data_IF_532138289986
#
_entry.id   IF_532138289986
#
_cell.length_a   1.000
_cell.length_b   1.000
_cell.length_c   1.000
_cell.angle_alpha   90.00
_cell.angle_beta   90.00
_cell.angle_gamma   90.00
#
_symmetry.space_group_name_H-M   'P 1'
#
loop_
_entity.id
_entity.type
_entity.pdbx_description
1 polymer ?
#
# COMPACT_ATOMS: atom_id res chain seq x y z
N UNK A 1 -9.34 6.15 -3.56
CA UNK A 1 -8.62 7.86 -3.26
C UNK A 1 -7.48 7.63 -3.21
N UNK A 2 -6.61 8.65 -3.11
CA UNK A 2 -5.37 8.84 -2.81
C UNK A 2 -5.10 8.48 -1.02
N UNK A 3 -4.47 7.75 0.02
CA UNK A 3 -5.42 8.30 1.32
C UNK A 3 -4.52 8.57 2.04
N UNK A 4 -2.99 8.92 1.96
CA UNK A 4 -2.65 9.72 3.02
C UNK A 4 -2.88 10.81 3.22
N UNK A 5 -3.71 11.73 2.18
CA UNK A 5 -3.72 12.85 2.53
C UNK A 5 -4.86 12.86 4.23
N UNK A 6 -5.86 12.19 3.97
CA UNK A 6 -6.58 12.10 5.11
C UNK A 6 -6.20 11.30 6.39
N UNK A 7 -4.90 10.71 6.33
CA UNK A 7 -3.83 10.55 7.23
C UNK A 7 -3.37 11.06 7.95
N UNK A 8 -2.88 12.29 7.43
CA UNK A 8 -2.63 13.47 7.54
C UNK A 8 -3.33 14.58 8.41
N UNK A 9 -4.60 14.31 7.78
CA UNK A 9 -5.36 15.43 8.64
C UNK A 9 -6.00 14.78 9.69
N UNK A 10 -5.92 13.77 10.32
CA UNK A 10 -6.18 12.96 11.46
C UNK A 10 -5.22 13.37 12.58
N UNK A 11 -4.03 14.04 12.09
CA UNK A 11 -3.08 14.39 13.45
C UNK A 11 -3.56 15.73 13.70
N UNK A 12 -4.54 16.36 13.15
CA UNK A 12 -5.03 17.85 13.83
C UNK A 12 -5.84 17.61 14.81
N UNK A 13 -6.50 15.86 14.79
CA UNK A 13 -7.80 15.27 15.56
C UNK A 13 -6.82 15.12 16.91
N UNK A 14 -5.05 14.81 16.98
CA UNK A 14 -4.82 14.31 18.05
C UNK A 14 -4.10 12.85 17.62
N UNK A 15 -4.13 12.32 16.43
CA UNK A 15 -3.34 11.18 15.95
C UNK A 15 -2.47 11.59 15.66
N UNK A 16 -1.20 11.08 16.85
CA UNK A 16 0.11 12.29 16.51
C UNK A 16 0.98 11.23 15.56
N UNK A 17 0.59 10.22 15.26
CA UNK A 17 1.52 8.78 14.73
C UNK A 17 1.64 9.47 13.16
N UNK A 18 0.18 10.20 13.28
CA UNK A 18 0.62 10.85 11.22
C UNK A 18 0.89 12.35 11.38
N UNK A 19 2.51 12.42 11.63
CA UNK A 19 3.40 13.45 11.15
C UNK A 19 3.42 13.39 9.65
N UNK A 20 3.94 15.09 9.23
CA UNK A 20 3.97 14.53 7.77
C UNK A 20 5.32 13.81 7.25
N UNK A 21 6.41 13.07 8.69
CA UNK A 21 7.36 12.58 8.21
C UNK A 21 6.69 11.11 7.81
N UNK A 22 5.88 10.54 8.98
CA UNK A 22 5.66 9.37 8.65
C UNK A 22 4.90 9.09 7.54
N UNK A 23 3.85 10.09 7.44
CA UNK A 23 2.48 9.98 6.07
C UNK A 23 3.51 10.05 5.06
N UNK A 24 4.47 10.69 4.55
CA UNK A 24 5.42 10.80 3.36
C UNK A 24 6.39 9.27 3.17
N UNK A 25 6.71 8.78 4.59
CA UNK A 25 7.00 7.44 4.17
C UNK A 25 6.02 6.37 3.99
N UNK A 26 5.03 6.14 4.57
CA UNK A 26 4.26 5.31 3.55
C UNK A 26 3.52 5.74 2.29
N UNK A 27 3.26 7.12 1.82
CA UNK A 27 3.29 7.95 1.00
C UNK A 27 4.46 7.67 -0.44
N UNK A 28 5.53 7.33 0.37
CA UNK A 28 6.40 6.95 -0.88
C UNK A 28 6.53 5.49 -1.23
N UNK A 29 6.26 4.86 -0.30
CA UNK A 29 6.30 3.45 -0.97
C UNK A 29 5.57 3.10 -1.80
N UNK A 30 3.85 3.54 -1.79
CA UNK A 30 3.37 3.50 -2.90
C UNK A 30 3.26 4.30 -4.18
N UNK A 31 4.58 5.21 -3.82
CA UNK A 31 4.58 6.26 -5.17
C UNK A 31 5.18 5.52 -6.04
N UNK A 32 6.34 5.00 -5.27
CA UNK A 32 7.70 4.07 -5.63
C UNK A 32 6.83 3.12 -6.61
N UNK A 33 6.19 2.23 -6.10
CA UNK A 33 5.36 1.07 -6.61
C UNK A 33 4.71 1.38 -8.05
N UNK A 34 3.50 2.68 -8.28
CA UNK A 34 3.66 3.23 -8.83
C UNK A 34 4.19 3.60 -10.19
N UNK A 35 5.52 4.13 -9.64
CA UNK A 35 6.55 4.66 -10.63
C UNK A 35 6.77 3.36 -11.44
N UNK A 36 7.56 2.23 -10.24
CA UNK A 36 8.03 0.97 -10.91
C UNK A 36 6.98 0.55 -11.89
N UNK A 37 5.56 0.30 -11.40
CA UNK A 37 4.79 -0.10 -12.31
C UNK A 37 4.45 0.38 -13.71
N UNK A 38 4.63 1.45 -13.85
CA UNK A 38 4.57 2.39 -14.88
C UNK A 38 5.59 2.13 -15.49
N UNK A 39 6.95 2.02 -15.34
CA UNK A 39 8.58 1.75 -15.66
C UNK A 39 7.96 0.58 -16.54
N UNK A 40 8.00 -0.62 -15.72
CA UNK A 40 8.09 -1.98 -16.46
C UNK A 40 6.80 -1.71 -17.49
N UNK A 41 5.99 -1.08 -17.40
CA UNK A 41 4.62 -1.30 -18.48
C UNK A 41 3.53 -2.35 -18.47
N UNK A 42 2.41 -2.11 -18.84
CA UNK A 42 1.94 -2.83 -18.95
C UNK A 42 1.85 -4.36 -19.35
N UNK A 43 3.09 -4.30 -20.69
CA UNK A 43 3.41 -5.86 -21.45
C UNK A 43 4.30 -6.60 -20.33
N UNK A 44 4.79 -5.61 -19.54
CA UNK A 44 5.44 -7.07 -18.26
C UNK A 44 4.44 -8.24 -17.92
N UNK A 45 5.26 -9.02 -16.93
CA UNK A 45 4.70 -10.29 -16.64
C UNK A 45 3.72 -10.05 -15.43
N UNK A 46 2.98 -10.87 -15.33
CA UNK A 46 2.45 -10.71 -13.67
C UNK A 46 3.31 -11.03 -13.06
N UNK A 47 4.27 -11.99 -12.84
CA UNK A 47 5.15 -11.84 -11.90
C UNK A 47 6.31 -10.66 -11.25
N UNK A 48 6.38 -10.42 -12.60
CA UNK A 48 7.37 -8.88 -12.17
C UNK A 48 6.56 -7.53 -11.62
N UNK A 49 5.12 -7.82 -12.28
CA UNK A 49 4.13 -7.10 -11.48
C UNK A 49 3.98 -7.46 -10.07
N UNK A 50 3.70 -8.57 -9.92
CA UNK A 50 3.54 -9.38 -8.89
C UNK A 50 4.87 -8.87 -7.59
N UNK A 51 6.53 -8.93 -7.54
CA UNK A 51 7.18 -9.14 -7.29
C UNK A 51 7.49 -7.57 -6.50
N UNK A 52 6.79 -6.51 -7.83
CA UNK A 52 7.07 -5.08 -7.21
C UNK A 52 5.93 -4.57 -6.08
N UNK A 53 4.55 -5.38 -5.98
CA UNK A 53 3.71 -5.19 -4.64
C UNK A 53 4.28 -5.30 -3.63
N UNK A 54 4.80 -7.17 -3.78
CA UNK A 54 5.67 -7.90 -2.34
C UNK A 54 6.58 -6.69 -1.66
N UNK A 55 7.41 -6.23 -2.93
CA UNK A 55 8.00 -5.50 -2.09
C UNK A 55 7.35 -3.80 -1.69
N UNK A 56 6.14 -3.68 -1.77
CA UNK A 56 6.09 -2.64 -1.37
C UNK A 56 5.04 -3.13 -0.07
N UNK A 57 4.47 -4.45 -0.38
CA UNK A 57 3.87 -4.91 1.46
C UNK A 57 4.64 -4.86 2.33
N UNK A 58 5.82 -5.18 1.96
CA UNK A 58 7.20 -5.40 3.08
C UNK A 58 7.75 -4.48 3.67
N UNK A 59 7.68 -3.33 2.59
CA UNK A 59 8.15 -2.20 3.20
C UNK A 59 6.99 -1.43 3.93
N UNK A 60 6.30 -1.46 3.64
CA UNK A 60 4.66 -1.10 4.89
C UNK A 60 4.78 -2.08 6.25
N UNK A 61 5.15 -3.68 6.16
CA UNK A 61 5.30 -4.07 7.47
C UNK A 61 6.28 -3.28 8.08
N UNK A 62 7.51 -3.09 7.57
CA UNK A 62 8.96 -2.77 7.81
C UNK A 62 8.23 -1.08 9.04
N UNK A 63 7.65 -0.62 7.84
CA UNK A 63 7.08 0.82 8.57
C UNK A 63 6.13 0.50 9.69
N UNK A 64 5.38 0.05 9.87
CA UNK A 64 4.04 -0.31 10.20
C UNK A 64 5.17 -0.84 12.12
N UNK A 65 5.97 -1.84 11.92
CA UNK A 65 6.72 -1.77 13.37
C UNK A 65 7.62 -0.66 13.85
N UNK A 66 7.98 -0.16 12.85
CA UNK A 66 9.01 1.06 13.61
C UNK A 66 7.93 2.43 13.64
N UNK A 67 7.13 2.27 13.13
CA UNK A 67 6.14 3.66 13.49
C UNK A 67 4.88 3.26 14.73
N UNK A 68 4.63 3.32 15.78
CA UNK A 68 3.62 2.62 16.57
C UNK A 68 2.48 2.97 16.28
N UNK A 69 0.98 2.02 16.11
CA UNK A 69 -0.01 1.90 15.86
C UNK A 69 -0.33 2.73 13.87
N UNK A 70 0.61 2.78 13.34
CA UNK A 70 0.51 3.46 11.91
C UNK A 70 -0.85 3.15 11.18
N UNK A 71 -0.88 1.64 11.25
CA UNK A 71 -1.74 1.15 10.48
C UNK A 71 -3.08 -0.12 11.55
N UNK A 72 -3.97 0.65 11.68
CA UNK A 72 -4.94 0.79 12.48
C UNK A 72 -6.73 -0.21 11.64
N UNK A 73 -7.15 -0.06 12.03
CA UNK A 73 -8.65 -0.72 11.35
C UNK A 73 -8.87 -0.19 9.98
N UNK A 74 -9.04 1.05 10.18
CA UNK A 74 -9.43 2.09 8.82
C UNK A 74 -8.09 2.42 7.72
N UNK A 75 -6.93 2.37 8.25
CA UNK A 75 -6.23 2.45 7.68
C UNK A 75 -5.26 1.38 6.76
N UNK A 76 -6.12 -0.20 7.06
CA UNK A 76 -5.72 -1.65 6.81
C UNK A 76 -6.69 -1.25 5.73
N UNK A 77 -7.92 -1.05 5.85
CA UNK A 77 -8.44 -1.17 4.63
C UNK A 77 -8.25 0.03 3.38
N UNK A 78 -8.07 1.34 3.62
CA UNK A 78 -7.38 2.29 2.90
C UNK A 78 -6.29 1.55 1.99
N UNK A 79 -5.47 0.74 2.46
CA UNK A 79 -4.04 0.35 2.33
C UNK A 79 -4.51 -1.46 1.44
N UNK A 80 -5.52 -1.96 1.54
CA UNK A 80 -6.16 -2.87 1.00
C UNK A 80 -7.04 -2.55 -0.12
N UNK A 81 -7.73 -1.43 0.06
CA UNK A 81 -8.47 -0.97 -1.58
C UNK A 81 -7.36 -0.19 -2.35
N UNK A 82 -6.03 0.54 -1.98
CA UNK A 82 -5.58 0.91 -2.82
C UNK A 82 -4.61 -0.08 -3.53
N UNK A 83 -4.55 -1.23 -2.87
CA UNK A 83 -3.68 -2.01 -3.38
C UNK A 83 -4.52 -2.76 -4.80
N UNK A 84 -5.98 -2.87 -4.48
CA UNK A 84 -6.62 -3.81 -5.29
C UNK A 84 -7.05 -3.04 -6.19
N UNK A 85 -7.39 -1.91 -6.31
CA UNK A 85 -7.02 -0.48 -7.52
C UNK A 85 -6.11 -0.41 -8.32
N UNK A 86 -4.97 -0.36 -7.42
CA UNK A 86 -3.42 -0.46 -8.34
C UNK A 86 -3.42 -2.16 -8.76
N UNK A 87 -3.81 -3.64 -8.13
CA UNK A 87 -3.75 -4.21 -9.03
C UNK A 87 -4.41 -4.47 -10.19
N UNK A 88 -5.42 -4.10 -10.13
CA UNK A 88 -6.66 -4.23 -11.21
C UNK A 88 -6.24 -2.78 -12.18
N UNK A 89 -5.39 -1.71 -11.82
CA UNK A 89 -4.91 -0.43 -12.92
C UNK A 89 -3.95 -1.62 -14.00
N UNK A 90 -2.99 -2.36 -12.98
CA UNK A 90 -2.27 -3.01 -14.41
C UNK A 90 -2.14 -3.97 -14.84
N UNK A 91 -3.86 -4.52 -14.92
CA UNK A 91 -4.22 -5.40 -15.69
C UNK A 91 -4.31 -6.78 -14.69
N UNK A 92 -4.12 -6.79 -13.29
CA UNK A 92 -4.40 -8.56 -12.61
C UNK A 92 -5.62 -8.34 -12.33
N UNK A 93 -6.00 -9.43 -11.98
CA UNK A 93 -6.85 -9.44 -11.03
C UNK A 93 -6.87 -9.76 -9.36
N UNK A 94 -7.48 -8.69 -8.80
CA UNK A 94 -7.23 -8.95 -7.68
C UNK A 94 -7.77 -10.30 -6.62
N UNK A 95 -9.15 -10.94 -7.68
CA UNK A 95 -9.63 -12.24 -6.69
C UNK A 95 -8.91 -13.08 -7.08
N UNK A 96 -7.64 -12.99 -7.38
CA UNK A 96 -6.90 -14.04 -7.26
C UNK A 96 -6.05 -14.61 -6.81
N UNK A 97 -5.53 -13.54 -5.65
CA UNK A 97 -4.39 -13.51 -4.88
C UNK A 97 -5.00 -13.73 -3.39
N UNK A 98 -4.35 -13.24 -2.61
CA UNK A 98 -4.96 -13.68 -0.75
C UNK A 98 -5.98 -14.31 -0.95
N UNK A 99 -6.54 -15.41 -1.04
CA UNK A 99 -8.15 -16.07 -1.01
C UNK A 99 -9.21 -15.18 -1.09
N UNK A 100 -8.62 -14.43 -2.47
CA UNK A 100 -9.87 -13.46 -3.09
C UNK A 100 -9.68 -12.07 -2.38
N UNK A 101 -9.23 -11.82 -1.44
CA UNK A 101 -9.41 -10.34 -0.98
C UNK A 101 -8.14 -9.81 -1.52
N UNK A 102 -7.19 -9.92 -2.59
CA UNK A 102 -6.14 -9.46 -2.99
C UNK A 102 -4.71 -9.85 -2.59
N UNK A 103 -3.88 -8.58 -3.49
CA UNK A 103 -2.16 -8.81 -3.73
C UNK A 103 -1.87 -8.59 -1.61
N UNK A 104 -2.60 -7.68 -1.07
CA UNK A 104 -2.21 -7.14 0.23
C UNK A 104 -2.27 -8.62 1.06
N UNK A 105 -2.87 -9.10 1.05
CA UNK A 105 -3.17 -10.06 1.72
C UNK A 105 -2.46 -11.40 2.14
N UNK A 106 -1.49 -11.25 0.46
CA UNK A 106 -0.39 -12.65 0.87
C UNK A 106 0.62 -12.08 1.37
N UNK A 107 0.76 -11.00 1.68
CA UNK A 107 1.86 -10.75 2.25
C UNK A 107 1.92 -9.69 3.73
N UNK A 108 0.69 -9.57 4.03
CA UNK A 108 0.51 -7.62 4.99
C UNK A 108 0.43 -8.72 6.44
N UNK A 109 1.36 -8.00 7.29
CA UNK A 109 1.14 -8.55 8.93
C UNK A 109 0.87 -7.32 9.81
N UNK A 110 0.30 -6.33 9.30
CA UNK A 110 -1.21 -5.40 9.18
C UNK A 110 -2.21 -5.48 9.44
#
# INVERSE_FOLDING_TARGET
MYPFNKWRESYTEGLTQYTEENCQKIKQVFDDLITSLIEIGNQASEEQKIQLFKRAILKTNQLNEEIDDLIETGEREDLCELTNILTTACGLDPAKYGDGEGLASEWREW
#
